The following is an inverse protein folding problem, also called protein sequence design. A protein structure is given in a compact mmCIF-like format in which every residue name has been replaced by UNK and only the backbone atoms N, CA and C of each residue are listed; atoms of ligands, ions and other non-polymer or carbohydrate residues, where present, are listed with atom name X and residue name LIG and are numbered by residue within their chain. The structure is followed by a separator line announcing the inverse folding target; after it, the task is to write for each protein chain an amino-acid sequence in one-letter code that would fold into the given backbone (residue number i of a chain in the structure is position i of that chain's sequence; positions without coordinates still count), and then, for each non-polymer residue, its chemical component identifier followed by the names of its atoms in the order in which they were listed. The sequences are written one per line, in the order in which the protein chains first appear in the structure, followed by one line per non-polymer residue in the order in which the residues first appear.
data_IF_832923303058
#
_entry.id   IF_832923303058
#
_cell.length_a   1.000
_cell.length_b   1.000
_cell.length_c   1.000
_cell.angle_alpha   90.00
_cell.angle_beta   90.00
_cell.angle_gamma   90.00
#
_symmetry.space_group_name_H-M   'P 1'
#
loop_
_entity.id
_entity.type
_entity.pdbx_description
1 polymer ?
#
# COMPACT_ATOMS: atom_id res chain seq x y z
N UNK A 1 -11.59 -8.32 13.60
CA UNK A 1 -10.66 -8.94 12.37
C UNK A 1 -10.77 -8.27 11.12
N UNK A 2 -10.12 -7.75 10.55
CA UNK A 2 -10.06 -6.91 9.16
C UNK A 2 -10.99 -7.75 8.44
N UNK A 3 -12.11 -7.14 8.44
CA UNK A 3 -13.33 -7.01 7.45
C UNK A 3 -12.83 -7.33 6.01
N UNK A 4 -12.37 -7.86 5.19
CA UNK A 4 -12.17 -7.65 3.92
C UNK A 4 -13.53 -8.33 3.32
N UNK A 5 -13.93 -8.14 1.91
CA UNK A 5 -15.00 -8.47 1.07
C UNK A 5 -14.58 -8.53 -0.18
N UNK A 6 -13.31 -7.89 -0.80
CA UNK A 6 -13.26 -8.39 -1.87
C UNK A 6 -11.53 -7.79 -1.63
N UNK A 7 -11.00 -8.55 -3.10
CA UNK A 7 -9.56 -8.40 -3.20
C UNK A 7 -9.89 -8.20 -4.89
N UNK A 8 -8.69 -7.19 -5.42
CA UNK A 8 -8.42 -6.68 -6.55
C UNK A 8 -7.08 -6.88 -6.61
N UNK A 9 -6.61 -7.63 -7.90
CA UNK A 9 -5.42 -8.01 -8.24
C UNK A 9 -4.79 -7.64 -9.54
N UNK A 10 -4.09 -6.33 -10.00
CA UNK A 10 -4.04 -6.10 -11.05
C UNK A 10 -2.70 -6.64 -11.63
N UNK A 11 -2.68 -7.32 -12.78
CA UNK A 11 -1.65 -7.91 -13.59
C UNK A 11 -0.88 -7.47 -14.30
N UNK A 12 0.41 -7.59 -15.06
CA UNK A 12 1.17 -7.16 -16.11
C UNK A 12 1.71 -8.65 -16.91
N UNK A 13 2.95 -8.71 -16.20
CA UNK A 13 4.07 -9.41 -16.67
C UNK A 13 3.04 -11.16 -16.42
N UNK A 14 3.56 -11.75 -17.30
CA UNK A 14 3.19 -13.67 -16.86
C UNK A 14 1.75 -13.67 -16.42
N UNK A 15 0.87 -12.87 -17.05
CA UNK A 15 -0.58 -12.41 -16.17
C UNK A 15 -1.38 -13.91 -15.77
N UNK A 16 -1.27 -14.39 -17.34
CA UNK A 16 -2.35 -16.25 -17.63
C UNK A 16 -1.58 -16.98 -16.41
N UNK A 17 -0.40 -16.64 -15.70
CA UNK A 17 -0.03 -18.01 -15.02
C UNK A 17 -0.55 -17.52 -13.67
N UNK A 18 -0.86 -16.15 -12.85
CA UNK A 18 -1.45 -15.24 -12.08
C UNK A 18 -2.87 -15.88 -12.50
N UNK A 19 -3.66 -15.63 -13.53
CA UNK A 19 -5.56 -16.14 -13.62
C UNK A 19 -5.53 -17.37 -13.28
N UNK A 20 -4.38 -18.32 -14.25
CA UNK A 20 -4.52 -19.60 -13.97
C UNK A 20 -4.60 -20.41 -12.29
N UNK A 21 -3.72 -19.71 -11.67
CA UNK A 21 -3.53 -19.83 -10.23
C UNK A 21 -4.63 -19.48 -9.43
N UNK A 22 -5.34 -18.33 -10.03
CA UNK A 22 -6.41 -17.53 -9.50
C UNK A 22 -8.00 -18.59 -9.64
N UNK A 23 -7.77 -18.80 -10.95
CA UNK A 23 -8.81 -20.16 -11.67
C UNK A 23 -8.72 -21.22 -11.11
N UNK A 24 -7.62 -21.66 -10.77
CA UNK A 24 -7.51 -23.31 -10.05
C UNK A 24 -7.92 -23.63 -9.04
N UNK A 25 -7.96 -22.22 -7.45
CA UNK A 25 -8.12 -22.42 -6.19
C UNK A 25 -9.76 -21.73 -6.19
N UNK A 26 -10.23 -22.44 -4.87
CA UNK A 26 -11.38 -22.37 -4.22
C UNK A 26 -10.79 -21.04 -3.08
N UNK A 27 -11.11 -19.78 -3.35
CA UNK A 27 -10.73 -18.74 -2.54
C UNK A 27 -12.11 -18.75 -1.55
N UNK A 28 -11.90 -18.37 0.18
CA UNK A 28 -13.42 -18.16 0.61
C UNK A 28 -13.80 -16.39 0.73
N UNK A 29 -12.89 -15.71 -0.49
CA UNK A 29 -13.40 -14.28 -0.54
C UNK A 29 -13.03 -14.39 -2.39
N UNK A 30 -14.08 -12.81 -2.45
CA UNK A 30 -14.18 -12.85 -4.14
C UNK A 30 -12.45 -12.31 -4.62
N UNK A 31 -12.29 -12.71 -5.64
CA UNK A 31 -11.10 -12.02 -5.91
C UNK A 31 -11.32 -11.29 -7.67
N UNK A 32 -11.00 -10.34 -7.95
CA UNK A 32 -11.37 -9.75 -9.21
C UNK A 32 -10.04 -9.40 -10.11
N UNK A 33 -9.05 -9.97 -10.76
CA UNK A 33 -8.41 -9.53 -11.81
C UNK A 33 -8.58 -8.60 -12.73
N UNK A 34 -7.68 -7.21 -12.81
CA UNK A 34 -7.75 -6.04 -13.37
C UNK A 34 -6.41 -6.34 -14.10
N UNK A 35 -6.75 -6.42 -15.78
CA UNK A 35 -5.14 -6.11 -16.25
C UNK A 35 -4.88 -4.74 -16.45
N UNK A 36 -4.22 -5.04 -16.25
CA UNK A 36 -3.10 -3.62 -16.57
C UNK A 36 -2.55 -2.71 -17.83
N UNK A 37 -2.81 -3.90 -18.79
CA UNK A 37 -3.10 -3.34 -20.41
C UNK A 37 -1.55 -3.69 -21.15
N UNK A 38 -0.50 -3.27 -22.20
CA UNK A 38 0.07 -3.72 -22.96
C UNK A 38 1.47 -2.65 -22.15
N UNK A 39 1.22 -1.81 -21.03
CA UNK A 39 2.06 -1.02 -20.87
C UNK A 39 2.41 -0.93 -19.26
N UNK A 40 3.46 -1.02 -18.84
CA UNK A 40 3.74 -1.33 -17.14
C UNK A 40 3.24 0.73 -16.44
N UNK A 41 2.45 0.28 -15.50
CA UNK A 41 2.19 1.26 -15.10
C UNK A 41 2.54 1.73 -13.93
N UNK A 42 3.38 1.18 -13.20
CA UNK A 42 3.82 1.40 -12.13
C UNK A 42 3.19 1.16 -10.90
N UNK A 43 4.11 1.93 -9.71
CA UNK A 43 2.86 1.38 -8.54
C UNK A 43 1.56 2.46 -8.29
N UNK A 44 2.07 3.52 -9.04
CA UNK A 44 0.67 4.98 -9.04
C UNK A 44 -0.27 4.45 -9.57
N UNK A 45 0.65 4.23 -11.03
CA UNK A 45 -0.72 3.92 -11.97
C UNK A 45 -1.34 2.06 -11.88
N UNK A 46 -0.82 1.44 -11.60
CA UNK A 46 -1.67 -0.13 -11.38
C UNK A 46 -2.37 0.14 -9.79
N UNK A 47 -2.14 1.59 -8.95
CA UNK A 47 -3.16 1.44 -7.93
C UNK A 47 -4.35 2.42 -8.59
N UNK A 48 -4.23 3.23 -9.21
CA UNK A 48 -5.32 4.35 -9.88
C UNK A 48 -6.26 3.46 -11.22
N UNK A 49 -5.16 2.09 -11.75
CA UNK A 49 -6.06 0.92 -12.18
C UNK A 49 -7.05 0.50 -11.69
N UNK A 50 -6.53 -0.18 -10.35
CA UNK A 50 -7.58 -1.06 -9.49
C UNK A 50 -8.66 0.20 -8.87
N UNK A 51 -8.41 1.29 -8.41
CA UNK A 51 -9.32 2.43 -7.92
C UNK A 51 -10.64 2.75 -9.34
N UNK A 52 -9.73 2.97 -10.30
CA UNK A 52 -11.12 2.83 -11.51
C UNK A 52 -11.97 1.63 -11.53
N UNK A 53 -11.69 0.95 -11.37
CA UNK A 53 -12.61 -0.38 -10.99
C UNK A 53 -13.21 -0.62 -9.96
N UNK A 54 -13.39 0.50 -8.68
CA UNK A 54 -13.23 -0.33 -7.54
C UNK A 54 -14.72 1.04 -7.38
N UNK A 55 -15.68 0.55 -6.69
CA UNK A 55 -16.66 1.65 -6.27
C UNK A 55 -16.34 2.29 -4.77
N UNK A 56 -15.30 1.79 -3.62
CA UNK A 56 -15.05 2.15 -2.72
C UNK A 56 -14.37 3.53 -2.46
N UNK A 57 -13.98 4.08 -1.96
CA UNK A 57 -13.37 5.38 -1.60
C UNK A 57 -11.85 5.01 -1.05
N UNK A 58 -11.97 4.08 0.11
CA UNK A 58 -11.14 4.11 0.85
C UNK A 58 -10.69 2.42 0.39
N UNK A 59 -9.25 2.10 0.14
CA UNK A 59 -8.77 0.96 -0.09
C UNK A 59 -7.74 0.42 0.57
N UNK A 60 -7.87 -0.84 1.30
CA UNK A 60 -6.02 -1.04 1.55
C UNK A 60 -5.42 -1.59 0.30
N UNK A 61 -4.07 -1.14 0.10
CA UNK A 61 -3.60 -1.69 -0.84
C UNK A 61 -2.40 -2.56 -0.51
N UNK A 62 -1.56 -3.42 -0.64
CA UNK A 62 -0.73 -4.36 -0.04
C UNK A 62 0.72 -4.63 -1.83
N UNK A 63 1.42 -4.69 -1.15
CA UNK A 63 2.45 -4.98 -2.29
C UNK A 63 2.52 -6.71 -1.84
N UNK A 64 2.94 -7.56 -3.21
CA UNK A 64 2.71 -8.86 -3.35
C UNK A 64 3.99 -9.40 -2.71
N UNK A 65 4.86 -8.64 -2.91
CA UNK A 65 6.64 -9.17 -2.57
C UNK A 65 6.60 -8.81 -1.63
N UNK A 66 6.04 -8.96 -0.59
CA UNK A 66 6.24 -8.90 1.29
C UNK A 66 5.66 -10.37 1.62
N UNK A 67 6.25 -10.67 2.58
CA UNK A 67 6.13 -11.99 3.40
C UNK A 67 5.62 -11.01 4.69
N UNK A 68 3.90 -11.66 5.33
CA UNK A 68 3.33 -11.14 5.92
C UNK A 68 3.25 -12.46 6.70
N UNK A 69 3.30 -12.11 8.41
CA UNK A 69 2.84 -13.32 9.32
C UNK A 69 1.43 -12.27 10.12
N UNK A 70 0.99 -13.10 10.87
CA UNK A 70 -0.09 -13.03 12.01
C UNK A 70 -0.10 -11.21 12.75
N UNK A 71 1.09 -11.01 13.12
CA UNK A 71 1.36 -9.91 13.64
C UNK A 71 0.86 -8.57 12.60
N UNK A 72 1.08 -8.48 11.82
CA UNK A 72 0.63 -7.55 11.20
C UNK A 72 -1.08 -7.35 10.62
N UNK A 73 -1.85 -8.44 11.06
CA UNK A 73 -3.11 -8.08 11.41
C UNK A 73 -3.39 -6.83 12.11
N UNK A 74 -2.80 -7.02 13.18
CA UNK A 74 -2.99 -5.95 14.47
C UNK A 74 -2.45 -4.58 14.18
N UNK A 75 -1.32 -4.62 13.27
CA UNK A 75 -0.67 -3.21 12.99
C UNK A 75 -1.71 -2.70 11.65
N UNK A 76 -2.60 -3.36 11.18
CA UNK A 76 -3.53 -2.85 9.99
C UNK A 76 -4.70 -2.95 10.32
N UNK A 77 -5.24 -3.54 11.69
CA UNK A 77 -6.68 -2.70 12.28
C UNK A 77 -6.17 -1.61 13.53
N UNK A 78 -4.96 -1.23 13.77
CA UNK A 78 -4.63 -0.10 14.65
C UNK A 78 -4.32 1.15 13.39
N UNK A 79 -3.99 0.82 11.83
CA UNK A 79 -3.81 2.10 10.78
C UNK A 79 -5.69 2.16 10.84
N UNK A 80 -6.44 1.30 10.45
CA UNK A 80 -7.43 1.18 10.15
C UNK A 80 -8.27 2.32 11.32
N UNK A 81 -8.30 2.01 12.47
CA UNK A 81 -8.87 3.08 13.62
C UNK A 81 -7.97 4.29 13.55
N UNK A 82 -6.55 4.28 13.48
CA UNK A 82 -6.18 5.55 13.40
C UNK A 82 -6.91 6.61 12.16
N UNK A 83 -6.88 5.98 10.96
CA UNK A 83 -7.65 6.23 9.77
C UNK A 83 -9.10 6.67 9.79
N UNK A 84 -9.79 5.95 10.56
CA UNK A 84 -10.88 6.51 10.47
C UNK A 84 -11.10 7.93 11.36
N UNK A 85 -10.76 7.38 12.63
CA UNK A 85 -10.68 8.59 13.64
C UNK A 85 -10.40 9.52 13.62
N UNK A 86 -8.87 9.82 13.08
CA UNK A 86 -8.59 11.08 12.73
C UNK A 86 -9.41 12.11 11.50
N UNK A 87 -10.06 10.89 10.40
CA UNK A 87 -10.65 11.63 9.36
C UNK A 87 -9.24 12.17 8.32
N UNK A 88 -8.31 11.17 8.09
CA UNK A 88 -7.00 11.13 7.50
C UNK A 88 -7.21 10.23 6.14
N UNK A 89 -6.55 10.75 4.85
CA UNK A 89 -6.40 10.22 3.54
C UNK A 89 -5.96 9.46 3.13
N UNK A 90 -4.66 9.31 4.04
CA UNK A 90 -3.22 7.73 4.08
C UNK A 90 -2.78 7.83 5.06
N UNK A 91 -2.52 6.60 5.31
CA UNK A 91 -1.82 6.14 6.13
C UNK A 91 -1.12 4.64 5.91
N UNK A 92 0.18 4.87 6.24
CA UNK A 92 1.33 3.57 5.71
C UNK A 92 2.10 2.72 6.52
N UNK A 93 1.90 1.92 6.42
CA UNK A 93 3.07 0.86 7.29
C UNK A 93 4.16 0.78 7.31
N UNK A 94 4.75 0.83 8.41
CA UNK A 94 5.98 1.21 7.92
C UNK A 94 6.92 0.76 9.14
N UNK A 95 8.34 0.28 9.21
CA UNK A 95 8.86 -0.77 9.81
C UNK A 95 10.24 0.14 10.38
N UNK A 96 11.15 -0.30 11.36
CA UNK A 96 12.32 0.12 11.85
C UNK A 96 13.22 -0.62 11.32
N UNK A 97 14.43 0.50 10.43
CA UNK A 97 15.31 -0.64 10.11
C UNK A 97 16.04 -1.71 11.04
N UNK A 98 16.05 -0.74 12.34
CA UNK A 98 16.59 -1.85 13.27
C UNK A 98 16.22 -3.92 13.19
N UNK A 99 14.93 -3.58 13.17
CA UNK A 99 14.38 -4.97 12.58
C UNK A 99 13.87 -5.72 11.24
N UNK A 100 14.07 -4.58 10.73
CA UNK A 100 14.38 -5.40 8.85
C UNK A 100 15.17 -6.31 9.00
N UNK A 101 14.99 -7.57 8.06
CA UNK A 101 16.04 -8.15 7.66
C UNK A 101 16.93 -7.76 6.76
N UNK A 102 16.78 -7.68 5.95
CA UNK A 102 17.72 -6.69 4.46
C UNK A 102 18.23 -5.10 5.25
N UNK A 103 19.54 -5.23 6.11
CA UNK A 103 19.70 -4.07 6.24
C UNK A 103 20.38 -3.20 5.55
N UNK A 104 20.38 -3.64 4.13
CA UNK A 104 21.27 -2.71 2.97
C UNK A 104 20.81 -1.74 2.70
N UNK A 105 19.77 -1.34 2.51
CA UNK A 105 19.06 -0.28 2.31
C UNK A 105 18.42 0.62 3.38
N UNK A 106 18.96 2.32 3.05
CA UNK A 106 18.55 3.16 4.55
C UNK A 106 17.39 3.08 4.37
N UNK A 107 16.44 3.81 5.07
CA UNK A 107 15.08 3.91 5.87
C UNK A 107 14.23 5.26 4.65
N UNK A 108 13.14 5.09 4.06
CA UNK A 108 12.54 5.95 3.44
C UNK A 108 11.69 7.40 4.29
N UNK A 109 11.90 7.01 5.60
CA UNK A 109 11.40 8.22 6.15
C UNK A 109 11.41 8.00 7.71
N UNK A 110 11.19 9.73 8.35
CA UNK A 110 11.40 9.73 9.75
C UNK A 110 9.95 9.11 10.20
N UNK A 111 9.44 9.66 11.46
CA UNK A 111 8.14 9.56 11.70
C UNK A 111 8.55 10.43 12.99
N UNK A 112 7.27 11.34 13.13
CA UNK A 112 7.15 11.79 14.29
C UNK A 112 5.38 12.66 14.42
N UNK A 113 4.91 12.26 15.80
CA UNK A 113 3.16 12.05 15.87
C UNK A 113 2.52 11.80 14.71
N UNK A 114 3.05 10.20 13.93
CA UNK A 114 2.27 9.81 13.09
C UNK A 114 2.48 10.27 11.57
N UNK A 115 2.96 11.54 11.52
CA UNK A 115 3.45 12.29 10.42
C UNK A 115 5.27 11.96 10.45
N UNK A 116 4.78 11.73 8.83
CA UNK A 116 6.31 10.65 7.81
C UNK A 116 6.96 11.97 7.31
N UNK A 117 8.46 12.61 7.57
CA UNK A 117 9.28 13.10 7.05
C UNK A 117 10.24 12.65 6.65
N UNK A 118 10.78 13.49 5.19
CA UNK A 118 12.07 12.41 4.73
C UNK A 118 13.21 13.59 5.16
N UNK A 119 14.18 12.96 5.88
CA UNK A 119 15.33 13.89 6.85
C UNK A 119 16.67 13.51 5.67
N UNK A 120 17.70 13.53 6.68
CA UNK A 120 19.11 12.94 5.55
C UNK A 120 19.73 11.92 6.39
N UNK A 121 18.98 11.54 7.18
CA UNK A 121 18.91 10.12 7.48
C UNK A 121 17.67 9.53 7.97
N UNK A 122 17.00 8.42 7.62
CA UNK A 122 16.03 7.83 7.67
C UNK A 122 15.56 6.89 7.95
N UNK A 123 14.72 6.43 9.08
CA UNK A 123 15.37 5.02 9.64
C UNK A 123 13.98 4.18 10.01
N UNK A 124 12.91 4.50 8.80
CA UNK A 124 11.90 3.74 8.71
C UNK A 124 11.40 3.17 7.17
N UNK A 125 11.21 1.86 6.78
CA UNK A 125 10.95 1.57 5.63
C UNK A 125 9.69 1.50 5.33
N UNK A 126 8.97 1.85 4.37
CA UNK A 126 8.01 1.58 3.96
C UNK A 126 7.46 0.17 3.85
N UNK A 127 6.55 -0.87 4.22
CA UNK A 127 6.62 -2.17 3.72
C UNK A 127 5.49 -2.65 3.37
N UNK A 128 5.12 -1.61 2.14
CA UNK A 128 4.40 -2.45 0.44
C UNK A 128 2.90 -2.14 1.09
N UNK A 129 2.19 -1.44 2.64
CA UNK A 129 1.00 -1.92 3.00
C UNK A 129 0.59 -0.41 2.97
N UNK A 130 -0.54 -0.06 2.82
CA UNK A 130 -0.74 1.27 3.36
C UNK A 130 -2.43 1.32 3.26
N UNK A 131 -3.25 2.29 4.08
CA UNK A 131 -5.00 2.61 3.57
C UNK A 131 -4.83 3.86 2.99
N UNK A 132 -5.14 4.00 1.89
CA UNK A 132 -5.49 4.97 0.89
C UNK A 132 -7.19 5.49 0.29
N UNK A 133 -7.23 7.07 0.53
CA UNK A 133 -8.50 7.16 0.00
C UNK A 133 -8.27 7.69 -1.71
N UNK A 134 -9.16 7.10 -2.42
CA UNK A 134 -9.12 7.57 -3.96
C UNK A 134 -9.30 8.65 -4.41
N UNK A 135 -9.33 10.24 -3.79
CA UNK A 135 -9.36 11.60 -4.26
C UNK A 135 -7.99 11.89 -4.08
N UNK A 136 -6.83 10.93 -3.59
CA UNK A 136 -5.59 11.54 -3.54
C UNK A 136 -4.70 10.83 -4.56
N UNK A 137 -5.53 10.67 -5.89
CA UNK A 137 -5.52 10.14 -7.31
C UNK A 137 -6.03 10.14 -8.31
N UNK A 138 -7.15 10.14 -8.22
CA UNK A 138 -8.32 10.34 -9.00
C UNK A 138 -8.08 11.82 -10.38
N UNK A 139 -6.75 12.36 -10.00
CA UNK A 139 -6.74 13.74 -10.46
C UNK A 139 -5.76 13.25 -11.88
N UNK A 140 -4.94 11.86 -11.38
CA UNK A 140 -3.83 11.44 -11.96
C UNK A 140 -4.44 10.81 -13.36
N UNK A 141 -3.64 11.05 -14.59
CA UNK A 141 -3.67 10.12 -15.56
C UNK A 141 -3.59 8.94 -15.59
N UNK A 142 -4.00 8.04 -16.15
CA UNK A 142 -3.87 6.07 -16.52
C UNK A 142 -2.63 6.17 -17.12
N UNK A 143 -1.51 6.02 -16.82
CA UNK A 143 0.00 6.10 -17.14
C UNK A 143 1.00 5.79 -16.23
N UNK A 144 2.30 5.43 -16.88
CA UNK A 144 3.41 4.89 -15.74
C UNK A 144 3.97 6.48 -14.70
N UNK A 145 3.34 5.70 -13.35
CA UNK A 145 4.08 6.76 -12.81
C UNK A 145 4.18 5.96 -11.01
N UNK A 146 5.39 6.32 -10.27
CA UNK A 146 5.67 5.86 -9.16
C UNK A 146 4.24 6.61 -8.01
N UNK A 147 3.78 5.69 -6.81
CA UNK A 147 3.22 5.94 -5.96
C UNK A 147 3.71 7.14 -5.06
N UNK A 148 5.25 7.21 -4.88
CA UNK A 148 5.62 8.46 -4.08
C UNK A 148 5.30 9.33 -4.55
N UNK A 149 4.95 9.81 -6.18
CA UNK A 149 4.57 11.39 -6.51
C UNK A 149 3.73 11.99 -5.61
N UNK A 150 2.73 10.67 -5.18
CA UNK A 150 1.30 11.39 -4.50
C UNK A 150 2.15 11.57 -2.98
N UNK A 151 2.98 10.34 -2.52
CA UNK A 151 3.50 10.96 -1.36
C UNK A 151 4.43 12.07 -0.89
N UNK A 152 5.19 12.64 -2.25
CA UNK A 152 5.98 13.51 -2.26
C UNK A 152 5.11 14.95 -2.27
N UNK A 153 3.76 15.06 -2.69
CA UNK A 153 2.82 16.00 -2.28
C UNK A 153 2.41 16.04 -0.48
N UNK A 154 2.46 14.72 -0.05
CA UNK A 154 1.66 14.96 1.11
C UNK A 154 2.86 14.88 2.41
N UNK A 155 3.78 15.12 1.91
CA UNK A 155 4.89 14.93 2.86
C UNK A 155 5.18 16.68 2.67
N UNK A 156 5.27 17.43 1.40
CA UNK A 156 5.30 18.33 1.53
C UNK A 156 4.40 19.64 2.27
N UNK A 157 2.96 18.78 2.21
CA UNK A 157 2.08 19.31 3.18
C UNK A 157 1.86 19.01 4.54
N UNK A 158 3.28 17.91 5.06
CA UNK A 158 2.92 17.33 6.42
C UNK A 158 1.88 16.69 6.58
N UNK A 159 1.36 16.01 5.92
CA UNK A 159 -0.39 15.00 5.55
C UNK A 159 0.12 13.94 5.29
N UNK A 160 1.01 12.83 4.65
CA UNK A 160 1.58 12.12 4.68
C UNK A 160 1.90 11.30 5.88
N UNK A 161 0.87 10.37 6.92
CA UNK A 161 0.97 9.49 8.14
C UNK A 161 1.45 8.09 7.70
N UNK A 162 2.24 7.83 8.98
CA UNK A 162 2.71 6.50 9.26
C UNK A 162 2.18 5.75 10.35
N UNK A 163 2.45 4.05 10.44
CA UNK A 163 2.08 3.53 11.79
C UNK A 163 3.21 2.58 11.94
N UNK A 164 4.19 2.49 12.90
CA UNK A 164 5.01 1.58 12.97
C UNK A 164 4.37 0.44 12.91
N UNK A 165 5.00 -0.81 12.42
CA UNK A 165 4.90 -2.58 12.91
C UNK A 165 6.13 -2.12 13.57
N UNK A 166 5.69 -2.90 14.69
CA UNK A 166 7.17 -3.09 16.15
C UNK A 166 7.61 -4.83 15.81
N UNK A 167 7.08 -5.78 15.00
CA UNK A 167 7.76 -7.12 14.55
C UNK A 167 8.65 -6.93 13.32
N UNK A 168 9.16 -7.74 13.22
CA UNK A 168 10.48 -8.12 12.22
C UNK A 168 9.28 -8.27 10.69
N UNK A 169 10.40 -7.55 9.94
CA UNK A 169 9.91 -7.47 8.79
C UNK A 169 11.58 -7.47 7.72
#
# INVERSE_FOLDING_TARGET
KIKIEKIKINVFYLKEKIIDFINSKNFPISIEIVDDGETILGTGGGTLNLINKSNEDDVLVINPDTIWDDSYIRSIDTMEKIYFERKIKNILLIVNNSTCFDKRFNGDFEIKNNVLLKEKINNFKYTGCQIFNKELILHKQLNYFPISEIWDVLLRESKLYGYEHKGEF
#
